data_IF_641121020531
#
_entry.id   IF_641121020531
#
_cell.length_a   1.000
_cell.length_b   1.000
_cell.length_c   1.000
_cell.angle_alpha   90.00
_cell.angle_beta   90.00
_cell.angle_gamma   90.00
#
_symmetry.space_group_name_H-M   'P 1'
#
loop_
_entity.id
_entity.type
_entity.pdbx_description
1 polymer ?
#
# COMPACT_ATOMS: atom_id res chain seq x y z
N UNK A 1 -11.69 -15.15 18.80
CA UNK A 1 -11.30 -16.60 18.84
C UNK A 1 -12.27 -16.89 19.14
N UNK A 2 -13.09 -16.61 20.40
CA UNK A 2 -14.15 -17.37 21.49
C UNK A 2 -15.48 -16.88 20.84
N UNK A 3 -15.48 -16.22 19.96
CA UNK A 3 -16.67 -15.89 19.65
C UNK A 3 -17.04 -15.97 17.99
N UNK A 4 -16.13 -16.09 17.12
CA UNK A 4 -16.21 -16.28 16.31
C UNK A 4 -15.69 -17.68 15.42
N UNK A 5 -14.67 -18.20 15.50
CA UNK A 5 -14.07 -19.00 15.64
C UNK A 5 -14.82 -20.40 16.57
N UNK A 6 -15.17 -19.99 17.57
CA UNK A 6 -15.50 -21.06 18.53
C UNK A 6 -14.53 -21.87 19.31
N UNK A 7 -13.20 -21.44 19.54
CA UNK A 7 -12.67 -21.96 19.98
C UNK A 7 -11.48 -21.52 20.87
N UNK A 8 -10.81 -22.40 21.98
CA UNK A 8 -9.86 -21.95 22.55
C UNK A 8 -8.50 -20.94 22.28
N UNK A 9 -8.07 -20.10 23.01
CA UNK A 9 -6.98 -19.60 22.55
C UNK A 9 -5.42 -20.15 22.69
N UNK A 10 -5.61 -21.72 23.12
CA UNK A 10 -4.78 -22.06 23.21
C UNK A 10 -4.79 -23.43 22.43
N UNK A 11 -6.06 -23.56 21.63
CA UNK A 11 -6.42 -24.46 20.40
C UNK A 11 -5.98 -23.59 18.92
N UNK A 12 -5.75 -22.30 19.47
CA UNK A 12 -5.60 -21.39 18.08
C UNK A 12 -4.39 -21.58 18.05
N UNK A 13 -3.85 -21.28 18.91
CA UNK A 13 -2.53 -20.98 18.81
C UNK A 13 -1.69 -22.61 18.19
N UNK A 14 -2.34 -23.40 18.78
CA UNK A 14 -1.64 -25.04 18.11
C UNK A 14 -2.05 -24.75 16.55
N UNK A 15 -3.20 -24.44 16.53
CA UNK A 15 -3.58 -24.70 14.93
C UNK A 15 -2.98 -23.33 14.11
N UNK A 16 -2.17 -22.44 14.59
CA UNK A 16 -1.26 -21.52 14.10
C UNK A 16 0.06 -22.63 13.54
N UNK A 17 0.79 -22.95 14.16
CA UNK A 17 2.01 -23.65 14.51
C UNK A 17 2.30 -24.52 13.49
N UNK A 18 0.98 -25.56 13.89
CA UNK A 18 0.85 -26.39 13.36
C UNK A 18 0.60 -26.31 11.72
N UNK A 19 -0.51 -25.91 11.08
CA UNK A 19 -0.56 -25.22 9.76
C UNK A 19 0.66 -24.50 9.05
N UNK A 20 1.18 -23.87 10.11
CA UNK A 20 2.62 -23.08 9.42
C UNK A 20 3.62 -24.43 9.16
N UNK A 21 3.78 -25.19 10.06
CA UNK A 21 4.68 -26.39 9.83
C UNK A 21 4.05 -27.17 8.92
N UNK A 22 2.99 -27.57 8.98
CA UNK A 22 2.63 -28.28 7.91
C UNK A 22 3.21 -27.75 6.28
N UNK A 23 2.56 -26.71 5.95
CA UNK A 23 2.94 -26.14 5.01
C UNK A 23 4.58 -25.82 4.52
N UNK A 24 5.28 -25.47 5.79
CA UNK A 24 7.07 -25.69 5.28
C UNK A 24 7.67 -27.07 5.09
N UNK A 25 7.14 -27.76 5.88
CA UNK A 25 7.34 -29.22 5.56
C UNK A 25 6.73 -30.24 3.82
N UNK A 26 5.62 -28.65 3.10
CA UNK A 26 5.49 -29.08 1.88
C UNK A 26 6.46 -28.06 0.96
N UNK A 27 7.17 -27.67 1.63
CA UNK A 27 8.27 -26.88 0.89
C UNK A 27 7.70 -25.21 0.44
N UNK A 28 6.77 -25.12 1.07
CA UNK A 28 6.13 -23.52 0.84
C UNK A 28 7.05 -22.47 1.35
N UNK A 29 6.52 -21.18 0.36
CA UNK A 29 6.83 -20.11 1.44
C UNK A 29 5.67 -19.70 2.44
N UNK A 30 5.93 -19.50 3.57
CA UNK A 30 4.77 -19.37 4.09
C UNK A 30 4.58 -17.61 5.00
N UNK A 31 3.58 -17.12 4.40
CA UNK A 31 3.12 -15.72 4.78
C UNK A 31 2.14 -15.91 5.87
N UNK A 32 2.33 -15.98 7.25
CA UNK A 32 1.61 -15.82 8.23
C UNK A 32 0.78 -13.92 8.37
N UNK A 33 -0.59 -13.98 8.18
CA UNK A 33 -1.43 -12.94 8.02
C UNK A 33 -2.11 -13.32 9.65
N UNK A 34 -1.56 -11.89 10.44
CA UNK A 34 -2.08 -12.11 11.13
C UNK A 34 -3.34 -11.36 11.50
N UNK A 35 -4.53 -11.63 11.15
CA UNK A 35 -5.69 -11.07 10.99
C UNK A 35 -6.02 -10.30 12.30
N UNK A 36 -6.88 -9.22 12.30
CA UNK A 36 -7.38 -8.31 12.89
C UNK A 36 -6.10 -8.00 14.43
N UNK A 37 -4.95 -7.93 13.83
CA UNK A 37 -3.65 -7.72 14.57
C UNK A 37 -3.40 -6.73 15.69
N UNK A 38 -3.97 -5.12 15.06
CA UNK A 38 -3.89 -4.23 15.62
C UNK A 38 -4.92 -4.11 16.86
N UNK A 39 -5.98 -4.41 16.30
CA UNK A 39 -7.05 -4.59 17.66
C UNK A 39 -7.24 -5.10 18.39
N UNK A 40 -7.08 -6.99 18.39
CA UNK A 40 -6.00 -7.99 19.09
C UNK A 40 -5.34 -7.43 19.82
N UNK A 41 -3.83 -6.81 19.33
CA UNK A 41 -2.95 -6.12 20.65
C UNK A 41 -3.72 -5.14 21.33
N UNK A 42 -4.73 -4.22 20.93
CA UNK A 42 -4.51 -3.32 21.90
C UNK A 42 -6.01 -3.78 22.67
N UNK A 43 -6.72 -4.86 22.62
CA UNK A 43 -7.52 -5.90 23.60
C UNK A 43 -6.36 -6.62 24.50
N UNK A 44 -5.77 -7.27 24.16
CA UNK A 44 -4.71 -8.55 24.96
C UNK A 44 -3.11 -8.54 23.75
N UNK A 45 -2.18 -7.79 24.20
CA UNK A 45 -1.08 -7.33 23.48
C UNK A 45 -0.55 -8.97 23.58
N UNK A 46 -0.36 -9.35 25.07
CA UNK A 46 0.43 -10.72 24.81
C UNK A 46 0.09 -11.94 24.18
N UNK A 47 -1.34 -11.76 23.93
CA UNK A 47 -2.43 -12.94 23.08
C UNK A 47 -1.45 -12.42 21.68
N UNK A 48 -1.73 -11.32 21.40
CA UNK A 48 -1.55 -11.04 20.10
C UNK A 48 -0.27 -11.01 19.83
N UNK A 49 1.10 -11.01 20.42
CA UNK A 49 2.50 -11.78 20.35
C UNK A 49 2.22 -13.10 20.07
N UNK A 50 1.96 -13.70 21.62
CA UNK A 50 1.83 -15.51 21.37
C UNK A 50 1.59 -16.03 19.74
N UNK A 51 0.51 -15.12 19.05
CA UNK A 51 -0.03 -15.78 17.76
C UNK A 51 1.24 -15.80 17.19
N UNK A 52 2.03 -14.79 16.88
CA UNK A 52 3.16 -14.68 16.17
C UNK A 52 4.17 -15.42 16.21
N UNK A 53 4.61 -15.58 17.77
CA UNK A 53 5.25 -16.65 18.13
C UNK A 53 5.11 -18.00 17.82
N UNK A 54 3.92 -18.33 17.58
CA UNK A 54 3.22 -19.68 17.39
C UNK A 54 3.71 -19.50 15.65
N UNK A 55 3.03 -18.59 14.75
CA UNK A 55 3.64 -18.44 13.58
C UNK A 55 5.21 -18.63 13.59
N UNK A 56 6.03 -18.15 14.25
CA UNK A 56 7.21 -18.60 13.48
C UNK A 56 7.89 -19.58 14.20
N UNK A 57 7.18 -20.23 15.29
CA UNK A 57 7.75 -21.71 16.12
C UNK A 57 7.30 -22.67 15.09
N UNK A 58 6.46 -22.42 14.04
CA UNK A 58 5.90 -23.14 12.88
C UNK A 58 6.91 -22.95 11.51
N UNK A 59 7.75 -22.10 12.08
CA UNK A 59 8.49 -21.41 10.78
C UNK A 59 8.17 -20.88 9.59
N UNK A 60 7.10 -19.42 9.54
CA UNK A 60 6.63 -18.65 8.88
C UNK A 60 7.91 -17.89 8.38
N UNK A 61 8.07 -17.69 6.78
CA UNK A 61 8.94 -17.02 6.60
C UNK A 61 8.98 -15.49 6.78
N UNK A 62 7.42 -14.65 6.78
CA UNK A 62 6.58 -13.55 6.96
C UNK A 62 5.87 -13.57 7.99
N UNK A 63 6.05 -12.25 8.96
CA UNK A 63 4.47 -12.44 9.82
C UNK A 63 4.11 -11.02 9.55
N UNK A 64 3.16 -11.05 8.79
CA UNK A 64 1.73 -9.98 8.54
C UNK A 64 1.29 -9.84 9.37
N UNK A 65 1.57 -7.85 9.85
CA UNK A 65 0.35 -7.38 11.11
C UNK A 65 -0.71 -7.00 9.86
N UNK A 66 -2.03 -7.49 10.50
CA UNK A 66 -3.04 -6.67 9.61
C UNK A 66 -3.95 -5.98 10.40
N UNK A 67 -3.65 -5.00 9.33
CA UNK A 67 -4.62 -3.28 10.22
C UNK A 67 -6.11 -3.44 9.46
N UNK A 68 -6.95 -4.55 9.88
CA UNK A 68 -8.07 -5.43 9.44
C UNK A 68 -9.49 -4.45 8.95
N UNK A 69 -9.56 -3.21 9.94
CA UNK A 69 -10.57 -2.68 10.04
C UNK A 69 -10.25 -1.35 9.26
N UNK A 70 -9.31 -0.99 8.91
CA UNK A 70 -8.65 0.25 8.40
C UNK A 70 -8.68 1.79 8.86
N UNK A 71 -8.87 1.27 10.40
CA UNK A 71 -9.36 2.78 11.49
C UNK A 71 -8.10 3.01 12.09
N UNK A 72 -6.89 2.43 12.21
CA UNK A 72 -5.98 3.17 13.19
C UNK A 72 -5.48 4.27 12.51
N UNK A 73 -4.91 4.95 13.75
CA UNK A 73 -4.07 6.45 12.99
C UNK A 73 -2.72 6.28 12.97
N UNK A 74 -2.28 7.00 12.85
CA UNK A 74 -0.32 6.52 12.54
C UNK A 74 0.36 6.14 13.80
N UNK A 75 0.40 6.97 14.84
CA UNK A 75 1.15 7.00 15.92
C UNK A 75 0.63 5.51 16.91
N UNK A 76 -0.50 4.77 16.96
CA UNK A 76 -1.25 3.75 17.30
C UNK A 76 -0.63 2.84 16.95
N UNK A 77 -0.42 2.97 15.10
CA UNK A 77 -0.07 1.99 14.26
C UNK A 77 1.80 1.67 14.10
N UNK A 78 2.21 2.80 14.53
CA UNK A 78 3.53 3.01 14.76
C UNK A 78 4.20 2.18 16.20
N UNK A 79 3.62 2.82 17.26
CA UNK A 79 3.73 2.33 18.64
C UNK A 79 3.95 0.35 18.42
N UNK A 80 2.74 -0.04 18.05
CA UNK A 80 2.35 -1.26 17.75
C UNK A 80 3.37 -2.11 16.92
N UNK A 81 3.76 -1.49 15.89
CA UNK A 81 4.90 -2.34 14.82
C UNK A 81 6.19 -1.95 15.09
N UNK A 82 6.22 -0.98 16.22
CA UNK A 82 8.00 -0.82 16.45
C UNK A 82 7.67 -1.83 17.38
N UNK A 83 7.08 -2.27 18.71
CA UNK A 83 7.39 -3.56 19.49
C UNK A 83 7.77 -4.47 19.10
N UNK A 84 6.58 -4.82 17.87
CA UNK A 84 6.77 -6.12 17.17
C UNK A 84 8.05 -6.40 15.95
N UNK A 85 8.04 -5.00 15.52
CA UNK A 85 10.19 -5.42 15.35
C UNK A 85 11.10 -5.64 16.33
N UNK A 86 10.96 -5.04 17.18
CA UNK A 86 12.28 -5.37 18.17
C UNK A 86 11.79 -6.51 19.06
N UNK A 87 10.70 -7.09 19.29
CA UNK A 87 10.31 -8.31 19.70
C UNK A 87 10.74 -9.52 18.75
N UNK A 88 10.57 -9.53 17.67
CA UNK A 88 10.43 -10.63 16.69
C UNK A 88 11.86 -10.07 15.99
N UNK A 89 13.59 -9.73 16.62
CA UNK A 89 14.43 -9.10 15.17
C UNK A 89 14.53 -10.24 14.75
N UNK A 90 14.88 -11.56 14.48
CA UNK A 90 14.81 -12.26 13.30
C UNK A 90 13.77 -12.95 12.52
N UNK A 91 12.71 -12.37 12.60
CA UNK A 91 11.73 -12.42 11.39
C UNK A 91 11.23 -11.43 10.50
N UNK A 92 11.05 -11.08 9.24
CA UNK A 92 10.66 -10.78 8.53
C UNK A 92 9.03 -10.13 8.76
N UNK A 93 9.29 -9.23 9.01
CA UNK A 93 7.62 -8.43 9.21
C UNK A 93 7.44 -7.72 8.09
N UNK A 94 5.87 -8.18 7.80
CA UNK A 94 5.13 -7.83 6.57
C UNK A 94 3.88 -6.68 7.28
N UNK A 95 3.14 -5.83 6.86
CA UNK A 95 2.30 -5.19 6.85
C UNK A 95 0.85 -5.05 6.18
N UNK A 96 -0.05 -4.94 6.02
CA UNK A 96 -1.25 -5.08 5.89
C UNK A 96 -2.41 -4.40 6.18
N UNK A 97 -2.93 -3.58 5.39
CA UNK A 97 -3.33 -2.07 5.51
C UNK A 97 -4.61 -1.97 4.78
N UNK A 98 -6.06 -1.80 5.35
CA UNK A 98 -7.15 -1.50 4.78
C UNK A 98 -7.34 0.35 4.93
N UNK A 99 -7.98 0.33 4.07
CA UNK A 99 -8.54 2.15 3.70
C UNK A 99 -9.31 2.80 3.77
N UNK A 100 -10.26 2.35 5.05
CA UNK A 100 -11.50 2.94 5.90
C UNK A 100 -11.13 4.33 6.30
N UNK A 101 -10.28 4.72 6.91
CA UNK A 101 -10.02 5.91 7.59
C UNK A 101 -9.10 6.70 6.66
N UNK A 102 -8.81 6.02 5.22
CA UNK A 102 -8.47 7.34 4.17
C UNK A 102 -7.13 7.36 4.31
N UNK A 103 -6.24 6.47 5.02
CA UNK A 103 -4.76 6.31 5.66
C UNK A 103 -3.98 4.94 5.37
N UNK A 104 -4.73 4.10 4.49
CA UNK A 104 -4.21 2.97 4.17
C UNK A 104 -2.55 2.80 3.74
N UNK A 105 -2.07 3.70 2.74
CA UNK A 105 -1.20 4.03 2.13
C UNK A 105 -0.38 4.61 2.98
N UNK A 106 -0.73 5.97 3.70
CA UNK A 106 0.42 6.33 4.58
C UNK A 106 0.76 5.40 5.80
N UNK A 107 0.03 4.61 6.28
CA UNK A 107 0.41 2.88 7.11
C UNK A 107 1.35 2.27 6.81
N UNK A 108 1.00 1.65 5.21
CA UNK A 108 2.00 1.06 4.54
C UNK A 108 3.63 1.55 4.76
N UNK A 109 3.46 2.75 4.15
CA UNK A 109 5.06 3.42 4.23
C UNK A 109 5.28 3.47 5.26
N UNK A 110 4.87 3.59 6.64
CA UNK A 110 5.08 3.94 8.01
C UNK A 110 5.49 2.72 8.28
N UNK A 111 4.81 1.64 8.58
CA UNK A 111 5.05 0.33 8.62
C UNK A 111 6.92 -0.12 7.92
N UNK A 112 7.07 0.71 6.41
CA UNK A 112 8.33 0.34 6.32
C UNK A 112 9.46 1.02 6.63
N UNK A 113 9.20 2.29 6.91
CA UNK A 113 9.97 3.12 7.79
C UNK A 113 10.19 2.52 9.18
N UNK A 114 9.61 2.23 9.84
CA UNK A 114 9.67 1.38 10.92
C UNK A 114 9.81 0.00 11.09
N UNK A 115 10.22 -0.66 9.83
CA UNK A 115 11.11 -1.77 9.77
C UNK A 115 10.76 -2.69 9.05
N UNK A 116 9.16 -3.06 8.47
CA UNK A 116 8.41 -3.95 7.81
C UNK A 116 9.34 -3.92 6.52
N UNK A 117 9.75 -5.28 6.35
CA UNK A 117 10.20 -5.68 4.63
C UNK A 117 9.29 -6.25 3.85
N UNK A 118 7.90 -5.92 4.19
CA UNK A 118 7.07 -6.69 3.33
C UNK A 118 5.79 -5.57 3.00
N UNK A 119 5.15 -5.54 1.79
CA UNK A 119 3.73 -4.93 2.49
C UNK A 119 3.06 -5.55 1.15
N UNK A 120 1.80 -5.47 1.72
CA UNK A 120 0.76 -6.32 1.24
C UNK A 120 -0.60 -4.99 1.08
N UNK A 121 -0.60 -5.53 -0.48
CA UNK A 121 -1.94 -4.28 -1.12
C UNK A 121 -2.40 -4.56 -1.79
N UNK A 122 -3.20 -3.92 -2.67
CA UNK A 122 -4.18 -4.38 -4.02
C UNK A 122 -3.38 -2.96 -4.93
N UNK A 123 -3.60 -3.63 -6.07
CA UNK A 123 -3.88 -2.62 -7.02
C UNK A 123 -4.97 -1.73 -7.54
N UNK A 124 -4.62 -0.42 -7.28
CA UNK A 124 -6.10 0.71 -7.27
C UNK A 124 -6.64 0.48 -6.02
N UNK A 125 -6.34 -0.31 -4.92
CA UNK A 125 -6.38 0.08 -3.81
C UNK A 125 -7.88 -1.13 -3.48
N UNK A 126 -8.25 -1.91 -4.47
CA UNK A 126 -9.68 -2.45 -4.73
C UNK A 126 -9.43 -3.49 -3.35
N UNK A 127 -11.13 -4.07 -2.80
CA UNK A 127 -11.13 -4.66 -2.04
C UNK A 127 -11.79 -4.62 -0.73
N UNK A 128 -12.60 -5.29 0.03
CA UNK A 128 -13.51 -4.80 1.04
C UNK A 128 -13.80 -3.77 1.65
N UNK A 129 -15.03 -2.89 1.48
CA UNK A 129 -15.29 -1.83 2.35
C UNK A 129 -14.73 -0.95 1.50
N UNK A 130 -13.83 -0.05 2.36
CA UNK A 130 -13.29 0.74 1.03
C UNK A 130 -11.87 0.45 0.94
N UNK A 131 -11.52 -0.77 0.32
CA UNK A 131 -10.55 -1.42 -0.06
C UNK A 131 -9.63 -1.47 0.70
N UNK A 132 -8.18 -1.67 -0.19
CA UNK A 132 -6.95 -2.12 0.25
C UNK A 132 -6.14 -0.53 0.21
N UNK A 133 -4.98 -0.90 1.19
CA UNK A 133 -3.79 0.07 0.70
C UNK A 133 -3.41 0.09 -0.79
N UNK A 134 -3.17 0.94 -1.51
CA UNK A 134 -3.21 1.34 -2.90
C UNK A 134 -1.67 0.89 -3.46
N UNK A 135 -1.40 -0.35 -4.00
CA UNK A 135 -0.27 -0.50 -4.58
C UNK A 135 0.21 0.63 -5.50
N UNK A 136 -0.66 0.88 -6.68
CA UNK A 136 -0.07 1.75 -7.46
C UNK A 136 0.55 3.07 -7.00
N UNK A 137 0.13 3.50 -5.73
CA UNK A 137 0.28 4.95 -4.66
C UNK A 137 1.61 4.48 -3.80
N UNK A 138 1.72 3.18 -3.09
CA UNK A 138 2.90 2.56 -2.45
C UNK A 138 4.30 2.68 -2.93
N UNK A 139 3.94 1.87 -4.19
CA UNK A 139 5.21 1.18 -4.94
C UNK A 139 6.21 2.63 -5.33
N UNK A 140 5.70 3.75 -6.06
CA UNK A 140 6.24 4.96 -6.38
C UNK A 140 6.74 5.96 -5.54
N UNK A 141 5.33 5.45 -4.06
CA UNK A 141 6.41 6.33 -2.97
C UNK A 141 7.54 5.98 -2.55
N UNK A 142 7.30 4.07 -2.31
CA UNK A 142 8.55 3.81 -1.71
C UNK A 142 10.13 4.16 -2.75
N UNK A 143 10.06 3.90 -3.49
CA UNK A 143 11.14 4.00 -4.96
C UNK A 143 11.20 5.25 -5.31
N UNK A 144 10.49 5.88 -5.59
CA UNK A 144 10.78 7.53 -5.91
C UNK A 144 11.30 8.43 -4.40
N UNK A 145 10.18 8.40 -3.86
CA UNK A 145 10.67 9.77 -2.67
C UNK A 145 11.11 8.73 -1.47
N UNK A 146 11.28 7.63 -0.83
CA UNK A 146 11.82 6.68 -0.23
C UNK A 146 13.13 6.59 -0.47
N UNK A 147 13.63 5.98 -1.86
CA UNK A 147 14.75 5.56 -2.18
C UNK A 147 15.09 4.07 -1.84
N UNK A 148 13.78 3.44 -1.82
CA UNK A 148 13.81 1.50 -1.47
C UNK A 148 13.42 1.14 -2.60
N UNK A 149 14.44 0.25 -3.03
CA UNK A 149 14.41 -0.78 -4.07
C UNK A 149 13.61 -1.78 -3.87
N UNK A 150 12.33 -1.75 -4.97
CA UNK A 150 11.59 -2.64 -4.92
C UNK A 150 11.98 -4.10 -5.98
N UNK A 151 11.04 -5.03 -6.26
CA UNK A 151 11.04 -5.97 -6.95
C UNK A 151 10.26 -4.88 -8.77
N UNK A 152 10.06 -3.67 -8.50
CA UNK A 152 8.88 -3.44 -9.50
C UNK A 152 10.13 -2.12 -10.15
N UNK A 153 11.38 -1.95 -10.02
CA UNK A 153 12.22 -1.00 -10.26
C UNK A 153 12.11 -0.69 -11.82
N UNK A 154 12.70 -1.57 -12.15
CA UNK A 154 12.48 -1.45 -13.63
C UNK A 154 11.28 -1.28 -14.70
N UNK A 155 10.08 -1.59 -13.98
CA UNK A 155 8.65 -1.77 -14.44
C UNK A 155 7.96 -0.61 -14.17
N UNK A 156 8.75 0.65 -13.33
CA UNK A 156 7.84 1.41 -13.27
C UNK A 156 6.87 2.29 -14.01
N UNK A 157 7.27 2.28 -15.31
CA UNK A 157 6.83 3.27 -16.41
C UNK A 157 5.42 2.24 -17.22
N UNK A 158 5.38 1.02 -16.39
CA UNK A 158 4.58 0.43 -16.78
C UNK A 158 2.73 0.56 -15.56
N UNK A 159 3.17 1.44 -14.71
CA UNK A 159 2.14 1.69 -13.52
C UNK A 159 1.03 1.71 -13.96
N UNK A 160 0.78 2.92 -14.63
CA UNK A 160 -0.51 3.53 -15.62
C UNK A 160 -1.46 2.46 -16.32
N UNK A 161 -0.33 1.57 -17.18
CA UNK A 161 -1.11 0.93 -18.08
C UNK A 161 -1.39 -0.48 -17.35
N UNK A 162 -0.57 -0.98 -16.61
CA UNK A 162 -1.36 -1.85 -15.38
C UNK A 162 -2.49 -1.69 -14.57
N UNK A 163 -2.63 -0.10 -14.48
CA UNK A 163 -3.83 0.43 -13.22
C UNK A 163 -4.96 0.04 -14.01
N UNK A 164 -4.61 0.62 -15.12
CA UNK A 164 -6.08 0.62 -15.94
C UNK A 164 -6.36 -0.63 -17.07
N UNK A 165 -5.45 -1.95 -16.73
CA UNK A 165 -5.90 -3.14 -17.33
C UNK A 165 -6.52 -4.08 -16.09
N UNK A 166 -6.12 -3.01 -14.88
CA UNK A 166 -7.01 -4.14 -14.01
C UNK A 166 -8.24 -3.62 -13.66
N UNK A 167 -8.22 -1.95 -13.76
CA UNK A 167 -9.73 -1.71 -14.20
C UNK A 167 -10.44 -2.28 -15.37
N UNK A 168 -10.33 -2.76 -16.29
CA UNK A 168 -11.05 -2.88 -17.28
C UNK A 168 -11.42 -4.66 -16.75
N UNK A 169 -10.24 -5.27 -16.74
CA UNK A 169 -10.45 -6.86 -15.99
C UNK A 169 -11.69 -6.71 -14.69
N UNK A 170 -11.74 -6.02 -14.03
CA UNK A 170 -13.02 -5.72 -12.66
C UNK A 170 -14.14 -5.29 -12.98
N UNK A 171 -13.83 -4.55 -14.49
CA UNK A 171 -14.95 -4.15 -15.41
C UNK A 171 -15.56 -3.04 -14.03
N UNK A 172 -14.36 -1.56 -13.64
CA UNK A 172 -14.82 -0.72 -12.76
C UNK A 172 -13.80 0.27 -13.40
N UNK A 173 -14.92 1.73 -13.26
CA UNK A 173 -14.64 2.80 -13.83
C UNK A 173 -13.48 3.62 -13.19
N UNK A 174 -12.52 3.64 -13.99
CA UNK A 174 -10.93 4.23 -13.18
C UNK A 174 -11.32 5.63 -13.09
N UNK A 175 -10.47 5.61 -11.56
CA UNK A 175 -10.44 7.15 -10.96
C UNK A 175 -9.47 8.29 -12.03
N UNK A 176 -10.00 8.73 -12.27
CA UNK A 176 -8.84 9.86 -13.06
C UNK A 176 -8.15 10.99 -12.23
N UNK A 177 -8.63 10.42 -11.14
CA UNK A 177 -7.96 11.65 -10.12
C UNK A 177 -6.75 10.43 -9.15
N UNK A 178 -6.95 9.38 -9.41
CA UNK A 178 -5.76 8.10 -8.66
C UNK A 178 -4.63 9.04 -8.85
N UNK A 179 -3.87 8.96 -7.89
CA UNK A 179 -2.73 9.36 -7.43
C UNK A 179 -1.65 8.61 -8.17
N UNK A 180 -0.53 9.54 -9.08
CA UNK A 180 0.01 9.26 -9.96
C UNK A 180 -0.15 8.66 -11.27
N UNK A 181 -1.34 7.49 -11.74
CA UNK A 181 -1.92 6.90 -12.69
C UNK A 181 -3.15 7.11 -13.53
N UNK A 182 -3.78 8.45 -12.49
CA UNK A 182 -4.97 8.67 -12.69
C UNK A 182 -4.61 9.85 -14.39
N UNK A 183 -5.90 9.76 -14.95
CA UNK A 183 -5.52 10.79 -16.38
C UNK A 183 -5.43 12.33 -15.74
N UNK A 184 -6.00 12.95 -14.59
CA UNK A 184 -5.96 14.19 -14.40
C UNK A 184 -4.52 14.50 -13.08
N UNK A 185 -3.78 13.40 -12.58
CA UNK A 185 -3.19 13.42 -11.68
C UNK A 185 -1.62 14.22 -12.40
N UNK A 186 -1.47 14.62 -13.70
CA UNK A 186 -0.60 15.96 -13.94
C UNK A 186 -1.00 16.49 -14.87
N UNK A 187 -2.49 16.72 -14.65
CA UNK A 187 -3.15 17.67 -15.78
C UNK A 187 -3.21 19.52 -14.96
N UNK A 188 -3.06 20.36 -16.39
CA UNK A 188 -2.87 21.65 -15.55
C UNK A 188 -3.88 22.30 -16.15
N UNK A 189 -5.05 23.19 -15.86
CA UNK A 189 -5.97 23.99 -16.03
C UNK A 189 -5.60 25.27 -16.07
N UNK A 190 -4.64 25.98 -14.81
CA UNK A 190 -4.71 27.74 -15.20
C UNK A 190 -3.57 28.05 -16.06
N UNK A 191 -3.78 28.71 -16.36
CA UNK A 191 -2.47 28.89 -17.69
C UNK A 191 -1.40 29.19 -16.75
N UNK A 192 -1.14 30.07 -15.69
CA UNK A 192 -0.05 29.94 -15.06
C UNK A 192 1.04 28.61 -14.66
N UNK A 193 -0.07 27.76 -14.22
CA UNK A 193 0.91 26.50 -14.28
C UNK A 193 0.78 26.23 -14.97
N UNK A 194 0.04 25.84 -16.27
CA UNK A 194 1.07 25.10 -17.62
C UNK A 194 1.77 25.91 -17.94
N UNK A 195 2.05 27.37 -17.77
CA UNK A 195 3.35 27.54 -18.48
C UNK A 195 4.42 27.41 -17.54
N UNK A 196 4.24 27.63 -16.26
CA UNK A 196 5.47 27.38 -15.28
C UNK A 196 5.97 25.87 -15.78
N UNK A 197 4.84 24.61 -15.51
CA UNK A 197 5.28 23.18 -15.79
C UNK A 197 6.03 23.24 -17.22
N UNK A 198 5.75 23.77 -18.11
CA UNK A 198 6.29 23.29 -20.01
C UNK A 198 7.47 24.21 -19.78
N UNK A 199 8.29 24.75 -18.47
CA UNK A 199 9.30 25.98 -18.56
C UNK A 199 9.90 24.99 -17.49
N UNK A 200 9.23 24.21 -16.71
CA UNK A 200 10.06 23.36 -15.51
C UNK A 200 8.84 22.12 -14.81
N UNK A 201 8.85 21.01 -15.28
CA UNK A 201 7.91 20.06 -14.65
C UNK A 201 7.71 20.26 -13.17
N UNK A 202 9.41 20.32 -12.58
CA UNK A 202 9.16 20.69 -11.39
C UNK A 202 8.87 22.34 -10.12
N UNK A 203 8.45 22.44 -11.12
CA UNK A 203 7.45 24.18 -10.55
C UNK A 203 6.33 23.16 -10.19
N UNK A 204 5.55 22.68 -10.86
CA UNK A 204 3.92 21.94 -10.36
C UNK A 204 3.70 20.58 -10.32
N UNK A 205 4.80 19.39 -10.51
CA UNK A 205 5.07 18.62 -10.59
C UNK A 205 5.65 17.62 -9.55
N UNK A 206 5.19 16.82 -9.25
CA UNK A 206 6.30 15.80 -8.11
C UNK A 206 7.19 15.23 -8.29
N UNK A 207 7.26 14.92 -9.68
CA UNK A 207 7.79 13.55 -9.81
C UNK A 207 7.95 13.99 -11.62
N UNK A 208 8.87 13.24 -12.41
CA UNK A 208 8.34 13.27 -14.03
C UNK A 208 7.32 12.13 -14.22
N UNK A 209 6.19 12.73 -14.82
CA UNK A 209 5.08 11.75 -15.08
C UNK A 209 5.59 10.46 -15.97
N UNK A 210 6.51 10.81 -16.73
CA UNK A 210 6.91 9.52 -17.70
C UNK A 210 7.42 8.10 -16.86
N UNK A 211 8.10 8.52 -15.60
CA UNK A 211 8.44 7.73 -14.95
C UNK A 211 7.17 6.37 -14.48
N UNK A 212 6.32 6.93 -14.35
CA UNK A 212 5.30 6.07 -13.92
C UNK A 212 4.43 5.93 -15.04
N UNK A 213 4.71 5.82 -16.40
CA UNK A 213 4.04 6.05 -18.01
C UNK A 213 2.87 6.75 -17.82
N UNK A 214 2.49 8.05 -17.01
CA UNK A 214 2.05 8.88 -17.46
C UNK A 214 2.44 10.34 -18.41
N UNK A 215 1.87 11.19 -18.79
CA UNK A 215 2.06 12.28 -18.64
C UNK A 215 1.22 13.82 -18.54
N UNK A 216 2.53 14.89 -18.78
CA UNK A 216 1.81 15.95 -18.76
C UNK A 216 0.98 16.56 -19.44
N UNK A 217 -0.39 16.92 -18.90
CA UNK A 217 -1.66 17.52 -19.82
C UNK A 217 -1.74 18.69 -19.73
N UNK A 218 -2.07 20.05 -20.73
CA UNK A 218 -3.50 21.24 -20.43
C UNK A 218 -4.33 20.98 -20.99
N UNK A 219 -5.14 21.38 -19.62
CA UNK A 219 -6.66 21.40 -20.44
C UNK A 219 -6.94 23.10 -20.76
N UNK A 220 -7.33 22.96 -21.76
CA UNK A 220 -8.16 24.09 -22.16
C UNK A 220 -9.83 23.98 -21.71
N UNK A 221 -10.18 25.18 -21.26
CA UNK A 221 -11.42 25.67 -20.56
C UNK A 221 -11.44 27.09 -20.44
N UNK A 222 -12.73 27.92 -20.20
CA UNK A 222 -13.35 29.35 -20.22
C UNK A 222 -12.10 30.19 -19.36
N UNK A 223 -11.23 29.18 -18.97
CA UNK A 223 -10.46 30.13 -17.70
C UNK A 223 -9.08 30.37 -18.22
N UNK A 224 -8.79 29.44 -19.33
CA UNK A 224 -7.42 29.07 -20.05
C UNK A 224 -6.81 30.80 -20.64
N UNK A 225 -5.59 30.98 -20.30
CA UNK A 225 -5.04 31.98 -20.73
C UNK A 225 -4.42 31.78 -22.06
N UNK A 226 -3.85 32.69 -22.79
CA UNK A 226 -3.56 32.34 -24.28
C UNK A 226 -2.05 31.21 -24.54
N UNK A 227 -1.20 31.44 -22.96
CA UNK A 227 -0.09 30.08 -23.38
C UNK A 227 -0.70 28.97 -23.10
N UNK A 228 -1.78 28.42 -22.30
CA UNK A 228 -2.53 27.15 -22.80
C UNK A 228 -3.03 27.05 -24.38
N UNK A 229 -3.71 27.83 -24.41
CA UNK A 229 -4.47 27.60 -26.01
C UNK A 229 -3.42 27.46 -27.10
N UNK A 230 -2.29 27.99 -26.91
CA UNK A 230 -0.75 27.68 -27.58
C UNK A 230 -0.54 26.71 -27.59
N UNK A 231 -0.25 26.13 -26.51
CA UNK A 231 -0.01 24.82 -26.01
C UNK A 231 -0.50 23.69 -26.56
N UNK A 232 -1.72 23.85 -26.48
CA UNK A 232 -2.73 22.96 -26.90
C UNK A 232 -2.60 22.97 -28.59
N UNK A 233 -2.18 23.73 -29.12
CA UNK A 233 -2.26 24.06 -30.84
C UNK A 233 -0.94 23.17 -30.97
N UNK A 234 0.00 23.26 -30.41
CA UNK A 234 1.40 22.59 -30.57
C UNK A 234 1.27 20.87 -30.43
N UNK A 235 0.06 19.94 -29.89
CA UNK A 235 0.24 18.75 -29.71
C UNK A 235 -0.85 18.30 -30.85
#
# INVERSE_FOLDING_TARGET
>A
VTDVLRTTPEENLAMIEDTVRYLKEQGKEVVYDAEHFYDGYLDNPDYALSTLEAAEKGGADFLTLCETNGGKLVRPFTEITSTVVERFPRSKIGVHCHNDAGIGVALSLTGVETGAVMVQGTMNGYGERNGNANLTSIIPNLEIKMGIETNCRNHLSKLRDLSLFVDDATNLRSDIRAPYVGTASFAHKGGVHADAASKSTRSYEHIDPAIVGNRTRVLVSDMSGRSSIMMKAKE
#
